data_IF_474277234128
#
_entry.id   IF_474277234128
#
_cell.length_a   1.000
_cell.length_b   1.000
_cell.length_c   1.000
_cell.angle_alpha   90.00
_cell.angle_beta   90.00
_cell.angle_gamma   90.00
#
_symmetry.space_group_name_H-M   'P 1'
#
loop_
_entity.id
_entity.type
_entity.pdbx_description
1 polymer ?
#
# COMPACT_ATOMS: atom_id res chain seq x y z
N UNK A 1 -5.38 12.12 14.93
CA UNK A 1 -4.99 10.84 15.63
C UNK A 1 -5.71 9.89 14.73
N UNK A 2 -4.79 8.51 14.62
CA UNK A 2 -5.32 7.35 14.00
C UNK A 2 -6.31 7.00 15.46
N UNK A 3 -7.86 6.78 14.75
CA UNK A 3 -8.48 5.68 15.60
C UNK A 3 -7.73 4.53 16.12
N UNK A 4 -8.03 4.36 17.16
CA UNK A 4 -7.56 3.21 17.33
C UNK A 4 -8.04 1.87 17.02
N UNK A 5 -7.03 0.99 16.44
CA UNK A 5 -7.39 0.24 15.85
C UNK A 5 -8.25 -0.88 16.49
N UNK A 6 -7.78 -1.24 17.90
CA UNK A 6 -8.36 -2.70 18.81
C UNK A 6 -10.19 -2.06 18.38
N UNK A 7 -9.82 -0.88 18.94
CA UNK A 7 -11.89 -0.33 18.65
C UNK A 7 -12.27 -0.16 17.98
N UNK A 8 -11.53 0.68 16.77
CA UNK A 8 -12.23 0.42 14.94
C UNK A 8 -13.00 -1.04 14.69
N UNK A 9 -11.94 -2.28 15.51
CA UNK A 9 -12.26 -3.93 14.69
C UNK A 9 -13.42 -4.64 15.77
N UNK A 10 -13.65 -3.80 17.01
CA UNK A 10 -14.44 -4.02 17.28
C UNK A 10 -16.10 -3.47 16.92
N UNK A 11 -16.53 -2.75 16.14
CA UNK A 11 -17.14 -1.79 15.38
C UNK A 11 -17.42 -2.09 14.23
N UNK A 12 -16.91 -2.83 13.28
CA UNK A 12 -17.13 -2.94 12.00
C UNK A 12 -16.07 -3.75 11.19
N UNK A 13 -15.79 -4.48 10.31
CA UNK A 13 -14.58 -4.70 9.80
C UNK A 13 -13.85 -3.37 9.03
N UNK A 14 -12.45 -3.69 8.94
CA UNK A 14 -11.74 -2.98 8.51
C UNK A 14 -10.73 -3.24 6.84
N UNK A 15 -11.16 -2.70 5.93
CA UNK A 15 -10.80 -3.21 4.38
C UNK A 15 -9.03 -2.82 4.71
N UNK A 16 -8.33 -3.49 4.46
CA UNK A 16 -6.79 -3.21 4.43
C UNK A 16 -6.53 -3.12 2.57
N UNK A 17 -5.06 -2.47 2.50
CA UNK A 17 -4.53 -2.72 1.19
C UNK A 17 -4.36 -4.09 0.32
N UNK A 18 -3.88 -4.17 -0.45
CA UNK A 18 -3.48 -5.40 -1.64
C UNK A 18 -2.09 -5.60 -1.87
N UNK A 19 -1.90 -6.46 -2.72
CA UNK A 19 -0.77 -6.85 -3.16
C UNK A 19 0.14 -6.10 -3.80
N UNK A 20 0.86 -5.54 -2.98
CA UNK A 20 2.43 -4.13 -3.45
C UNK A 20 3.15 -4.77 -4.54
N UNK A 21 3.34 -5.99 -4.60
CA UNK A 21 4.14 -6.21 -5.15
C UNK A 21 4.01 -6.61 -6.99
N UNK A 22 2.06 -7.17 -7.00
CA UNK A 22 1.31 -6.97 -8.23
C UNK A 22 1.43 -5.67 -8.89
N UNK A 23 1.29 -4.90 -8.16
CA UNK A 23 1.06 -3.34 -8.61
C UNK A 23 2.40 -3.08 -8.91
N UNK A 24 3.39 -3.32 -8.26
CA UNK A 24 4.92 -2.64 -8.88
C UNK A 24 5.13 -3.55 -10.07
N UNK A 25 4.84 -5.00 -10.36
CA UNK A 25 5.22 -5.45 -11.18
C UNK A 25 4.63 -4.75 -12.48
N UNK A 26 3.51 -4.57 -12.20
CA UNK A 26 2.40 -3.76 -13.50
C UNK A 26 2.90 -2.46 -14.05
N UNK A 27 3.40 -1.59 -13.03
CA UNK A 27 4.25 -0.63 -13.37
C UNK A 27 5.87 -0.84 -13.69
N UNK A 28 5.86 -1.67 -13.96
CA UNK A 28 7.41 -2.17 -14.79
C UNK A 28 8.56 -2.38 -14.09
N UNK A 29 7.97 -2.32 -12.38
CA UNK A 29 9.43 -2.56 -11.51
C UNK A 29 8.86 -4.17 -11.20
N UNK A 30 10.17 -5.17 -11.60
CA UNK A 30 9.87 -6.37 -11.60
C UNK A 30 10.87 -7.07 -10.45
N UNK A 31 10.22 -8.08 -9.84
CA UNK A 31 11.23 -9.10 -8.65
C UNK A 31 12.47 -9.14 -8.40
N UNK A 32 13.39 -8.40 -10.04
CA UNK A 32 14.88 -8.89 -9.68
C UNK A 32 15.12 -7.70 -8.97
N UNK A 33 14.59 -6.23 -8.67
CA UNK A 33 14.54 -5.52 -7.88
C UNK A 33 14.61 -5.74 -6.21
N UNK A 34 15.27 -4.72 -5.09
CA UNK A 34 14.45 -4.64 -3.90
C UNK A 34 13.56 -3.77 -4.13
N UNK A 35 12.36 -4.16 -3.69
CA UNK A 35 10.88 -3.51 -3.40
C UNK A 35 11.04 -2.46 -2.22
N UNK A 36 12.01 -2.23 -1.04
CA UNK A 36 12.28 -1.77 -0.22
C UNK A 36 13.01 -0.46 -0.70
N UNK A 37 14.34 -0.98 -1.28
CA UNK A 37 14.93 0.32 -1.75
C UNK A 37 14.22 1.10 -2.56
N UNK A 38 12.93 1.11 -2.80
CA UNK A 38 11.67 2.06 -4.24
C UNK A 38 11.60 3.14 -2.86
N UNK A 39 11.19 2.94 -1.82
CA UNK A 39 11.21 3.98 -0.79
C UNK A 39 11.45 4.85 -0.34
N UNK A 40 13.25 4.87 -0.87
CA UNK A 40 13.89 5.59 -0.41
C UNK A 40 14.22 6.28 -2.27
N UNK A 41 14.45 5.23 -3.21
CA UNK A 41 14.57 5.85 -4.94
C UNK A 41 13.90 6.52 -5.52
N UNK A 42 12.39 5.59 -5.45
CA UNK A 42 11.31 6.31 -6.16
C UNK A 42 9.43 6.35 -5.30
N UNK A 43 10.63 7.36 -3.76
CA UNK A 43 9.06 7.26 -3.29
C UNK A 43 7.94 7.93 -3.56
N UNK A 44 8.23 8.99 -4.34
CA UNK A 44 6.50 9.16 -4.95
C UNK A 44 5.75 7.72 -5.92
N UNK A 45 6.38 6.87 -6.35
CA UNK A 45 6.08 5.78 -7.22
C UNK A 45 5.16 4.89 -5.85
N UNK A 46 6.00 4.54 -4.72
CA UNK A 46 5.24 3.76 -4.15
C UNK A 46 4.04 4.31 -3.18
N UNK A 47 4.26 5.70 -3.49
CA UNK A 47 3.06 6.83 -2.33
C UNK A 47 2.14 6.40 -3.59
N UNK A 48 2.20 6.31 -4.61
CA UNK A 48 1.19 6.45 -5.59
C UNK A 48 0.42 5.59 -5.41
N UNK A 49 0.88 3.75 -5.12
CA UNK A 49 0.64 2.65 -5.09
C UNK A 49 -0.23 2.89 -3.86
N UNK A 50 0.29 3.12 -2.95
CA UNK A 50 -0.46 3.23 -1.89
C UNK A 50 -2.34 4.06 -1.90
N UNK A 51 -1.84 5.25 -2.64
CA UNK A 51 -2.92 5.91 -2.83
C UNK A 51 -4.32 5.58 -3.61
N UNK A 52 -3.35 4.60 -4.55
CA UNK A 52 -4.22 3.90 -5.85
C UNK A 52 -5.38 2.97 -4.41
N UNK A 53 -4.61 2.22 -3.60
CA UNK A 53 -5.76 1.15 -2.33
C UNK A 53 -6.08 1.93 -1.86
N UNK A 54 -6.01 3.22 -1.38
CA UNK A 54 -6.64 4.30 -0.36
C UNK A 54 -8.30 4.63 -1.21
N UNK A 55 -7.81 5.10 -2.67
CA UNK A 55 -9.18 5.47 -3.53
C UNK A 55 -9.96 4.11 -4.14
N UNK A 56 -9.80 3.06 -3.75
CA UNK A 56 -10.16 1.87 -3.81
C UNK A 56 -11.44 1.79 -2.68
N UNK A 57 -10.81 2.10 -1.58
CA UNK A 57 -11.38 2.05 -0.24
C UNK A 57 -10.64 1.09 1.11
N UNK A 58 -9.57 1.32 1.11
CA UNK A 58 -8.42 0.69 1.74
C UNK A 58 -8.33 1.27 2.97
#
# INVERSE_FOLDING_TARGET
MPADLLARLKTSPVLCDGAMGTLLYSKGIFINRCYDELNLSQPDLIRGVHHEYLQAGA
#
